data_IF_675464298958
#
_entry.id   IF_675464298958
#
_cell.length_a   1.000
_cell.length_b   1.000
_cell.length_c   1.000
_cell.angle_alpha   90.00
_cell.angle_beta   90.00
_cell.angle_gamma   90.00
#
_symmetry.space_group_name_H-M   'P 1'
#
loop_
_entity.id
_entity.type
_entity.pdbx_description
1 polymer ?
#
# COMPACT_ATOMS: atom_id res chain seq x y z
N UNK A 1 35.75 -32.74 52.22
CA UNK A 1 35.91 -31.48 51.74
C UNK A 1 34.75 -31.53 50.97
N UNK A 2 33.36 -30.99 51.45
CA UNK A 2 32.31 -31.30 50.85
C UNK A 2 31.79 -29.62 51.24
N UNK A 3 31.43 -28.95 50.32
CA UNK A 3 31.13 -27.85 50.63
C UNK A 3 31.02 -26.99 49.77
N UNK A 4 29.74 -26.55 49.91
CA UNK A 4 28.93 -25.32 49.00
C UNK A 4 28.82 -25.54 47.49
N UNK A 5 27.86 -25.78 47.01
CA UNK A 5 27.20 -24.52 46.20
C UNK A 5 25.39 -25.42 46.42
N UNK A 6 24.74 -24.51 46.90
CA UNK A 6 23.46 -24.59 46.98
C UNK A 6 23.22 -22.99 46.13
N UNK A 7 23.33 -22.73 45.07
CA UNK A 7 22.64 -21.59 44.54
C UNK A 7 21.39 -21.58 44.60
N UNK A 8 21.10 -20.45 45.36
CA UNK A 8 19.76 -19.98 45.44
C UNK A 8 19.44 -19.51 43.52
N UNK A 9 17.77 -20.31 43.30
CA UNK A 9 17.70 -19.80 42.12
C UNK A 9 17.75 -18.13 42.06
N UNK A 10 18.62 -17.63 41.32
CA UNK A 10 19.30 -16.20 41.06
C UNK A 10 17.57 -15.53 40.41
N UNK A 11 16.28 -15.23 41.01
CA UNK A 11 15.14 -14.94 40.69
C UNK A 11 16.09 -13.59 40.39
N UNK A 12 16.21 -13.48 38.91
CA UNK A 12 16.16 -12.26 38.48
C UNK A 12 14.60 -12.01 38.19
N UNK A 13 14.64 -11.41 38.91
CA UNK A 13 12.44 -10.69 38.91
C UNK A 13 13.06 -10.06 37.15
N UNK A 14 12.24 -10.88 36.78
CA UNK A 14 11.57 -10.24 35.33
C UNK A 14 10.73 -9.08 35.07
N UNK A 15 11.75 -8.00 35.04
CA UNK A 15 11.22 -6.40 34.96
C UNK A 15 10.56 -6.24 33.87
N UNK A 16 9.13 -6.66 34.07
CA UNK A 16 8.07 -5.78 33.37
C UNK A 16 8.25 -4.60 32.78
N UNK A 17 9.13 -4.23 32.39
CA UNK A 17 9.59 -2.49 32.07
C UNK A 17 8.28 -1.99 30.93
N UNK A 18 7.41 -1.21 31.66
CA UNK A 18 6.04 -0.87 30.90
C UNK A 18 7.00 0.36 29.35
N UNK A 19 6.90 -0.45 28.23
CA UNK A 19 7.48 0.55 27.11
C UNK A 19 6.67 0.90 26.85
N UNK A 20 6.76 2.79 27.12
CA UNK A 20 6.21 3.56 26.60
C UNK A 20 5.46 3.68 25.09
N UNK A 21 3.75 3.93 25.25
CA UNK A 21 3.06 3.65 24.17
C UNK A 21 3.49 4.59 22.58
N UNK A 22 4.25 5.58 23.31
CA UNK A 22 4.58 6.24 21.87
C UNK A 22 6.42 5.55 22.00
N UNK A 23 6.72 4.60 21.33
CA UNK A 23 7.93 4.29 20.84
C UNK A 23 7.95 5.42 19.16
N UNK A 24 8.69 6.23 19.40
CA UNK A 24 8.98 6.75 17.92
C UNK A 24 10.29 5.75 17.10
N UNK A 25 9.11 4.97 16.41
CA UNK A 25 10.06 3.74 15.90
C UNK A 25 10.33 4.78 14.14
N UNK A 26 11.37 4.72 14.14
CA UNK A 26 12.28 4.98 13.05
C UNK A 26 12.24 4.12 12.14
N UNK A 27 11.95 2.80 12.40
CA UNK A 27 11.86 1.42 11.08
C UNK A 27 10.56 2.01 10.16
N UNK A 28 11.49 1.62 9.17
CA UNK A 28 10.18 1.94 8.10
C UNK A 28 10.14 0.55 7.52
N UNK A 29 8.94 0.20 6.90
CA UNK A 29 9.20 -1.35 6.12
C UNK A 29 9.66 -0.96 4.76
N UNK A 30 9.74 -2.08 4.21
CA UNK A 30 10.18 -1.78 2.76
C UNK A 30 8.73 -1.82 1.92
N UNK A 31 8.75 -1.25 0.83
CA UNK A 31 7.95 -0.93 -0.40
C UNK A 31 7.93 -2.53 -1.00
N UNK A 32 6.35 -2.76 -1.26
CA UNK A 32 5.96 -3.57 -2.31
C UNK A 32 6.17 -2.73 -3.36
N UNK A 33 6.08 -3.10 -4.70
CA UNK A 33 6.22 -2.65 -6.04
C UNK A 33 5.67 -3.73 -6.87
N UNK A 34 4.77 -2.70 -7.71
CA UNK A 34 4.52 -3.44 -9.17
C UNK A 34 4.72 -2.55 -10.16
N UNK A 35 4.87 -3.45 -11.66
CA UNK A 35 5.25 -2.48 -12.64
C UNK A 35 3.95 -2.59 -13.86
N UNK A 36 3.13 -1.47 -14.03
CA UNK A 36 2.37 -1.44 -14.30
C UNK A 36 2.44 -0.95 -16.22
N UNK A 37 2.33 -2.09 -16.71
CA UNK A 37 2.61 -1.51 -18.60
C UNK A 37 1.57 -1.55 -18.74
N UNK A 38 1.04 0.32 -19.45
CA UNK A 38 -0.06 0.06 -20.56
C UNK A 38 0.45 0.10 -21.70
N UNK A 39 -0.70 -0.78 -22.45
CA UNK A 39 -0.41 -1.07 -24.03
C UNK A 39 -1.10 -0.49 -25.14
N UNK A 40 -1.06 0.00 -26.26
CA UNK A 40 -1.93 0.56 -27.03
C UNK A 40 -2.24 2.44 -25.94
N UNK A 41 -1.30 3.15 -25.88
CA UNK A 41 -1.29 4.24 -25.26
C UNK A 41 -2.56 5.15 -26.20
N UNK A 42 -2.05 5.52 -27.61
CA UNK A 42 -2.68 6.07 -27.89
C UNK A 42 -4.15 5.77 -28.15
N UNK A 43 -4.79 4.84 -28.31
CA UNK A 43 -6.24 4.13 -28.39
C UNK A 43 -6.65 4.18 -27.08
N UNK A 44 -6.18 4.77 -26.37
CA UNK A 44 -7.12 5.09 -25.10
C UNK A 44 -7.74 6.53 -25.41
N UNK A 45 -9.52 6.74 -25.10
CA UNK A 45 -10.25 7.72 -25.73
C UNK A 45 -10.05 8.33 -24.19
N UNK A 46 -9.62 9.91 -24.38
CA UNK A 46 -9.68 10.90 -23.22
C UNK A 46 -10.53 10.86 -22.52
N UNK A 47 -10.27 10.81 -20.78
CA UNK A 47 -11.70 11.08 -19.97
C UNK A 47 -12.65 10.28 -20.12
N UNK A 48 -12.63 9.00 -21.30
CA UNK A 48 -13.93 8.22 -21.09
C UNK A 48 -13.39 6.82 -20.85
N UNK A 49 -11.63 6.76 -20.75
CA UNK A 49 -11.22 5.17 -20.60
C UNK A 49 -10.06 5.29 -19.54
N UNK A 50 -10.24 4.70 -18.39
CA UNK A 50 -9.54 4.21 -17.18
C UNK A 50 -9.10 3.08 -17.37
N UNK A 51 -7.42 2.92 -17.64
CA UNK A 51 -7.05 1.59 -17.30
C UNK A 51 -6.32 1.63 -15.90
N UNK A 52 -7.03 0.65 -15.34
CA UNK A 52 -6.23 -0.14 -13.91
C UNK A 52 -5.69 -1.83 -13.96
N UNK A 53 -4.11 -1.72 -13.09
CA UNK A 53 -3.17 -2.36 -13.02
C UNK A 53 -4.00 -3.41 -12.56
N UNK A 54 -3.20 -4.65 -12.61
CA UNK A 54 -3.40 -6.02 -11.14
C UNK A 54 -3.29 -5.36 -9.71
N UNK A 55 -3.64 -5.97 -9.01
CA UNK A 55 -3.91 -6.06 -7.66
C UNK A 55 -1.93 -6.13 -6.92
N UNK A 56 -1.89 -5.06 -6.51
CA UNK A 56 -0.47 -4.98 -5.52
C UNK A 56 -0.87 -5.36 -4.16
N UNK A 57 -0.57 -6.71 -3.64
CA UNK A 57 -0.28 -6.72 -2.35
C UNK A 57 0.89 -6.34 -1.70
N UNK A 58 0.59 -5.22 -0.54
CA UNK A 58 1.54 -4.68 0.38
C UNK A 58 2.29 -5.46 1.43
N UNK A 59 3.05 -5.35 2.49
CA UNK A 59 3.86 -6.20 2.98
C UNK A 59 2.65 -6.66 4.24
N UNK A 60 1.55 -5.92 4.24
CA UNK A 60 0.88 -6.82 5.76
C UNK A 60 -0.43 -7.51 5.07
N UNK A 61 -0.70 -7.48 3.14
CA UNK A 61 -1.09 -8.17 2.41
C UNK A 61 -2.33 -7.51 1.55
N UNK A 62 -2.32 -6.43 1.92
CA UNK A 62 -3.71 -5.70 1.69
C UNK A 62 -3.37 -5.04 0.12
N UNK A 63 -4.61 -5.33 -0.54
CA UNK A 63 -4.69 -5.08 -1.80
C UNK A 63 -5.01 -3.77 -2.46
N UNK A 64 -3.91 -3.52 -3.58
CA UNK A 64 -4.12 -1.90 -4.28
C UNK A 64 -3.64 -1.87 -5.94
N UNK A 65 -4.70 -0.71 -6.03
CA UNK A 65 -4.53 -0.68 -7.90
C UNK A 65 -4.34 0.41 -8.25
N UNK A 66 -3.28 0.73 -8.77
CA UNK A 66 -3.35 1.88 -9.74
C UNK A 66 -3.91 2.13 -11.09
N UNK A 67 -4.72 3.28 -11.05
CA UNK A 67 -5.81 3.53 -11.99
C UNK A 67 -5.04 4.99 -12.82
N UNK A 68 -4.77 4.89 -14.34
CA UNK A 68 -4.74 6.10 -14.67
C UNK A 68 -5.60 6.22 -15.84
N UNK A 69 -5.78 7.40 -16.41
CA UNK A 69 -6.13 8.16 -17.27
C UNK A 69 -5.98 8.92 -18.19
N UNK A 70 -6.11 9.26 -19.56
CA UNK A 70 -5.39 9.92 -20.38
C UNK A 70 -6.57 10.90 -20.19
N UNK A 71 -5.87 12.41 -20.14
CA UNK A 71 -6.56 13.84 -20.51
C UNK A 71 -5.29 14.77 -21.30
N UNK A 72 -5.48 16.15 -20.79
CA UNK A 72 -4.29 16.94 -21.04
C UNK A 72 -2.88 16.54 -20.27
N UNK A 73 -3.17 15.69 -19.20
CA UNK A 73 -1.80 15.10 -18.50
C UNK A 73 -2.21 13.62 -18.35
N UNK A 74 -1.51 12.32 -17.71
CA UNK A 74 -1.26 11.34 -17.48
C UNK A 74 -0.99 11.63 -16.11
N UNK A 75 -2.80 11.16 -15.66
CA UNK A 75 -3.06 11.31 -14.24
C UNK A 75 -2.95 9.86 -13.56
N UNK A 76 -2.86 9.91 -12.68
CA UNK A 76 -2.95 8.83 -11.77
C UNK A 76 -3.54 8.89 -10.76
N UNK A 77 -4.17 7.92 -9.77
CA UNK A 77 -4.59 7.38 -8.45
C UNK A 77 -4.60 5.89 -8.21
N UNK A 78 -4.47 6.31 -6.59
CA UNK A 78 -4.40 4.17 -6.35
C UNK A 78 -5.35 4.45 -5.36
N UNK A 79 -5.68 3.19 -5.30
CA UNK A 79 -6.59 2.67 -4.88
C UNK A 79 -6.28 1.24 -3.56
N UNK A 80 -7.52 1.40 -2.30
CA UNK A 80 -7.08 0.16 -1.80
C UNK A 80 -8.40 -0.67 -2.34
N UNK A 81 -7.79 -1.87 -2.57
CA UNK A 81 -9.34 -2.44 -2.73
C UNK A 81 -9.41 -3.67 -1.49
N UNK A 82 -8.18 -3.61 -0.61
CA UNK A 82 -8.09 -4.96 0.48
C UNK A 82 -7.79 -3.98 1.64
N UNK A 83 -7.97 -4.00 2.56
CA UNK A 83 -7.17 -3.31 3.64
C UNK A 83 -8.18 -2.81 5.16
N UNK A 84 -7.28 -2.40 5.88
CA UNK A 84 -7.56 -1.41 6.82
C UNK A 84 -7.87 0.11 6.36
N UNK A 85 -8.03 0.74 6.96
CA UNK A 85 -7.97 2.75 6.89
C UNK A 85 -7.20 3.46 7.24
N UNK A 86 -6.52 3.98 6.13
CA UNK A 86 -5.23 4.66 7.20
C UNK A 86 -4.17 5.17 6.68
N UNK A 87 -3.31 5.72 7.10
CA UNK A 87 -1.97 6.01 6.48
C UNK A 87 -1.35 5.57 5.63
N UNK A 88 -0.85 5.59 4.65
CA UNK A 88 0.00 5.03 3.68
C UNK A 88 0.99 5.58 2.96
N UNK A 89 2.46 5.12 2.78
CA UNK A 89 3.34 5.98 2.05
C UNK A 89 3.20 4.95 0.61
N UNK A 90 3.56 5.97 -0.37
CA UNK A 90 3.39 5.07 -1.44
C UNK A 90 4.22 6.08 -2.34
N UNK A 91 5.14 5.71 -3.32
CA UNK A 91 5.68 5.95 -4.35
C UNK A 91 4.91 5.79 -5.96
N UNK A 92 4.88 6.30 -6.94
CA UNK A 92 4.37 6.26 -8.28
C UNK A 92 5.45 7.00 -9.15
N UNK A 93 6.34 6.33 -10.31
CA UNK A 93 7.47 6.30 -10.50
C UNK A 93 6.85 6.20 -11.84
N UNK A 94 6.81 7.32 -13.05
CA UNK A 94 6.97 7.14 -14.20
C UNK A 94 7.79 6.59 -15.08
N UNK A 95 8.52 5.33 -15.59
CA UNK A 95 9.49 4.48 -16.21
C UNK A 95 9.85 4.83 -17.04
N UNK A 96 11.28 5.45 -17.06
CA UNK A 96 12.24 6.26 -18.69
C UNK A 96 13.27 4.88 -18.76
N UNK A 97 13.64 4.70 -19.75
CA UNK A 97 14.51 3.67 -20.04
C UNK A 97 16.18 4.41 -19.59
N UNK A 98 16.31 5.69 -19.58
CA UNK A 98 17.26 6.18 -18.90
C UNK A 98 16.48 6.32 -17.40
N UNK A 99 16.99 5.82 -16.67
CA UNK A 99 16.87 6.01 -15.29
C UNK A 99 16.75 7.59 -14.53
N UNK A 100 17.26 8.46 -15.38
CA UNK A 100 17.63 9.40 -14.43
C UNK A 100 16.84 10.69 -14.77
N UNK A 101 15.47 10.58 -15.99
CA UNK A 101 14.57 11.15 -16.17
C UNK A 101 13.48 10.46 -15.75
N UNK A 102 13.61 9.38 -15.09
CA UNK A 102 12.31 8.62 -14.81
C UNK A 102 11.40 9.78 -13.60
N UNK A 103 10.30 10.00 -13.64
CA UNK A 103 9.05 11.32 -12.53
C UNK A 103 8.66 10.36 -11.98
N UNK A 104 9.22 10.73 -10.37
CA UNK A 104 8.68 9.85 -9.10
C UNK A 104 7.99 11.18 -8.61
N UNK A 105 7.29 10.53 -7.72
CA UNK A 105 6.39 11.38 -6.77
C UNK A 105 5.86 10.53 -5.75
N UNK A 106 6.53 11.13 -4.36
CA UNK A 106 6.20 10.17 -3.02
C UNK A 106 5.26 10.67 -2.01
N UNK A 107 4.72 9.97 -1.32
CA UNK A 107 3.46 11.04 -0.84
C UNK A 107 3.03 9.36 0.68
N UNK A 108 2.45 10.23 1.66
CA UNK A 108 1.92 9.80 2.80
C UNK A 108 0.23 10.34 3.15
N UNK A 109 -0.17 9.75 2.70
CA UNK A 109 -2.29 10.14 2.27
C UNK A 109 -2.86 8.93 2.89
N UNK A 110 -4.33 9.67 3.72
CA UNK A 110 -5.28 8.53 4.34
C UNK A 110 -5.69 7.72 3.20
N UNK A 111 -6.05 6.24 3.24
CA UNK A 111 -6.77 5.63 2.00
C UNK A 111 -8.38 5.38 2.72
N UNK A 112 -9.28 5.43 2.25
CA UNK A 112 -10.41 4.62 2.22
C UNK A 112 -10.60 3.52 1.76
N UNK A 113 -11.32 1.97 1.87
CA UNK A 113 -11.36 0.90 0.81
C UNK A 113 -12.03 1.55 0.06
N UNK A 114 -12.42 0.90 -1.13
CA UNK A 114 -12.59 1.47 -2.39
C UNK A 114 -12.89 2.64 -2.92
N UNK A 115 -12.17 3.95 -1.98
CA UNK A 115 -12.61 4.95 -2.81
C UNK A 115 -11.15 5.52 -3.43
N UNK A 116 -11.50 6.59 -4.26
CA UNK A 116 -10.32 6.99 -5.31
C UNK A 116 -9.72 7.72 -4.01
N UNK A 117 -7.93 7.25 -4.45
CA UNK A 117 -7.19 8.23 -3.57
C UNK A 117 -6.60 9.79 -3.93
N UNK A 118 -5.98 10.67 -3.50
CA UNK A 118 -5.54 11.74 -4.36
C UNK A 118 -5.44 11.11 -5.58
N UNK A 119 -5.74 12.59 -6.87
CA UNK A 119 -5.15 11.96 -8.30
C UNK A 119 -3.71 13.05 -8.66
N UNK A 120 -2.99 12.47 -9.27
CA UNK A 120 -1.88 13.20 -9.35
C UNK A 120 -1.63 13.05 -11.05
N UNK A 121 -1.30 14.32 -11.66
CA UNK A 121 -0.65 14.70 -12.95
C UNK A 121 0.63 14.62 -13.00
N UNK A 122 1.12 13.36 -13.76
CA UNK A 122 2.72 13.33 -13.82
C UNK A 122 3.42 14.05 -15.24
N UNK A 123 2.67 14.11 -15.95
CA UNK A 123 3.31 14.57 -17.13
C UNK A 123 2.26 15.03 -17.79
N UNK A 124 2.41 16.02 -18.58
CA UNK A 124 1.27 16.58 -20.02
C UNK A 124 1.55 15.62 -21.33
N UNK A 125 0.48 15.20 -21.62
CA UNK A 125 0.40 14.35 -22.67
C UNK A 125 1.33 14.09 -23.69
N UNK A 126 0.98 15.60 -24.54
CA UNK A 126 2.36 16.15 -25.52
C UNK A 126 3.67 15.63 -25.10
N UNK A 127 4.09 15.75 -23.87
CA UNK A 127 5.49 15.64 -23.58
C UNK A 127 5.78 14.27 -23.48
N UNK A 128 4.71 12.96 -23.40
CA UNK A 128 5.65 11.64 -23.10
C UNK A 128 6.35 11.35 -24.62
N UNK A 129 5.44 11.53 -25.67
CA UNK A 129 6.44 11.26 -27.02
C UNK A 129 7.48 12.48 -26.56
N UNK A 130 7.51 13.00 -26.91
CA UNK A 130 8.70 14.33 -26.89
C UNK A 130 10.04 13.99 -25.90
N UNK A 131 9.58 13.56 -24.54
CA UNK A 131 10.77 13.32 -23.47
C UNK A 131 11.01 11.59 -23.44
N UNK A 132 10.12 10.93 -24.23
CA UNK A 132 10.62 9.43 -24.85
C UNK A 132 9.76 8.51 -23.21
N UNK A 133 9.21 8.87 -22.94
CA UNK A 133 8.45 8.01 -21.71
C UNK A 133 7.74 6.79 -22.77
N UNK A 134 7.05 7.19 -23.68
CA UNK A 134 6.06 6.46 -24.59
C UNK A 134 7.12 5.25 -25.30
N UNK A 135 7.40 3.81 -25.44
CA UNK A 135 7.75 3.24 -26.62
C UNK A 135 7.01 3.31 -27.38
N UNK A 136 7.50 3.85 -28.71
CA UNK A 136 7.47 3.70 -29.88
C UNK A 136 6.80 3.15 -30.99
N UNK A 137 7.59 1.63 -30.31
CA UNK A 137 7.66 0.15 -31.12
C UNK A 137 6.29 -0.48 -30.73
N UNK A 138 6.01 -0.59 -29.48
CA UNK A 138 4.68 -1.24 -28.97
C UNK A 138 3.64 -0.24 -28.70
N UNK A 139 3.74 1.28 -28.53
CA UNK A 139 2.65 2.00 -28.48
C UNK A 139 2.37 1.91 -26.76
N UNK A 140 3.83 1.66 -25.63
CA UNK A 140 3.90 1.30 -24.62
C UNK A 140 4.54 1.93 -23.65
N UNK A 141 3.82 2.18 -22.49
CA UNK A 141 4.46 2.99 -21.46
C UNK A 141 4.17 1.99 -19.86
N UNK A 142 5.56 2.58 -18.89
CA UNK A 142 5.23 1.83 -17.51
C UNK A 142 5.57 2.70 -16.44
N UNK A 143 4.50 2.35 -15.75
CA UNK A 143 4.24 3.33 -14.49
C UNK A 143 4.41 2.24 -13.09
N UNK A 144 5.65 2.25 -12.69
CA UNK A 144 5.89 1.66 -11.38
C UNK A 144 5.36 2.17 -9.92
N UNK A 145 4.63 1.52 -9.18
CA UNK A 145 3.69 2.10 -8.24
C UNK A 145 4.17 1.07 -6.92
N UNK A 146 4.23 1.95 -5.46
CA UNK A 146 5.12 1.06 -4.67
C UNK A 146 3.90 1.29 -3.29
N UNK A 147 3.62 0.63 -2.43
CA UNK A 147 3.13 0.81 -1.37
C UNK A 147 3.43 0.67 0.07
N UNK A 148 3.26 1.08 1.00
CA UNK A 148 3.83 0.42 2.11
C UNK A 148 2.72 0.99 3.68
N UNK A 149 2.93 0.39 4.75
CA UNK A 149 2.71 1.37 6.13
C UNK A 149 4.00 2.37 6.48
N UNK A 150 3.62 3.53 7.16
CA UNK A 150 4.48 4.55 7.55
C UNK A 150 5.59 3.94 8.41
N UNK A 151 5.43 3.17 9.15
CA UNK A 151 5.90 2.25 9.49
C UNK A 151 6.06 1.02 10.52
N UNK A 152 7.03 0.08 11.03
CA UNK A 152 6.65 -1.21 11.07
C UNK A 152 5.34 -1.26 12.51
N UNK A 153 5.39 -0.06 13.25
CA UNK A 153 4.27 -0.67 14.53
C UNK A 153 3.11 -0.04 13.71
N UNK A 154 2.94 0.58 12.45
CA UNK A 154 1.88 0.90 11.52
C UNK A 154 1.20 -0.74 10.91
N UNK A 155 2.19 -1.40 10.71
CA UNK A 155 2.01 -2.51 10.24
C UNK A 155 1.49 -3.38 11.12
N UNK A 156 2.13 -3.70 12.38
CA UNK A 156 1.65 -4.59 13.69
C UNK A 156 -0.13 -3.73 14.00
N UNK A 157 0.14 -2.96 13.91
CA UNK A 157 -1.13 -2.32 14.24
C UNK A 157 -2.56 -2.31 12.84
N UNK A 158 -2.05 -2.51 12.13
CA UNK A 158 -3.05 -2.64 10.67
C UNK A 158 -3.29 -4.03 10.87
N UNK A 159 -2.27 -5.36 10.95
CA UNK A 159 -2.51 -6.28 11.06
C UNK A 159 -3.27 -6.68 12.02
N UNK A 160 -3.59 -6.57 13.34
CA UNK A 160 -4.44 -6.51 14.21
C UNK A 160 -5.71 -6.08 14.41
N UNK A 161 -5.72 -4.60 13.72
CA UNK A 161 -7.21 -4.39 13.35
C UNK A 161 -8.17 -5.22 12.05
N UNK A 162 -7.26 -5.79 11.30
CA UNK A 162 -7.44 -6.66 10.12
C UNK A 162 -8.45 -7.45 10.55
N UNK A 163 -7.61 -8.47 11.77
CA UNK A 163 -7.96 -9.66 12.41
C UNK A 163 -8.97 -9.67 12.99
N UNK A 164 -9.16 -8.35 13.98
CA UNK A 164 -10.30 -7.99 14.97
C UNK A 164 -11.54 -8.11 14.47
N UNK A 165 -11.52 -7.19 12.93
CA UNK A 165 -12.71 -6.63 12.06
C UNK A 165 -13.07 -8.18 11.49
N UNK A 166 -12.19 -9.34 11.04
CA UNK A 166 -12.39 -10.40 10.45
C UNK A 166 -13.35 -11.33 11.76
N UNK A 167 -12.19 -11.67 12.94
CA UNK A 167 -13.29 -12.10 13.80
C UNK A 167 -14.62 -11.55 14.32
N UNK A 168 -14.65 -10.66 14.25
CA UNK A 168 -16.11 -9.56 14.46
C UNK A 168 -17.01 -10.31 13.76
N UNK A 169 -16.95 -10.07 12.18
CA UNK A 169 -17.78 -10.70 10.84
C UNK A 169 -17.83 -11.95 11.23
N UNK A 170 -17.50 -12.60 11.82
CA UNK A 170 -17.38 -14.09 11.66
C UNK A 170 -18.27 -14.51 12.38
N UNK A 171 -18.05 -13.94 14.37
CA UNK A 171 -19.56 -13.73 15.05
C UNK A 171 -20.39 -13.32 14.78
N UNK A 172 -21.12 -12.26 14.15
CA UNK A 172 -22.29 -11.88 13.67
C UNK A 172 -22.47 -12.86 12.75
N UNK A 173 -21.97 -13.47 12.20
CA UNK A 173 -22.64 -14.36 10.63
C UNK A 173 -22.46 -15.52 11.39
N UNK A 174 -22.99 -16.19 12.76
CA UNK A 174 -23.11 -17.14 13.23
C UNK A 174 -24.55 -16.95 13.70
N UNK A 175 -24.64 -16.06 14.45
CA UNK A 175 -26.00 -15.91 14.18
C UNK A 175 -27.40 -16.12 13.86
N UNK A 176 -28.27 -17.38 14.29
CA UNK A 176 -29.54 -17.32 13.19
C UNK A 176 -30.29 -16.31 13.47
N UNK A 177 -31.24 -15.74 12.77
CA UNK A 177 -32.27 -14.88 13.51
C UNK A 177 -33.32 -16.04 13.78
N UNK A 178 -33.27 -16.64 15.44
CA UNK A 178 -34.26 -17.17 15.64
C UNK A 178 -35.03 -16.28 16.41
N UNK A 179 -36.39 -15.68 16.47
CA UNK A 179 -37.31 -14.99 17.18
C UNK A 179 -37.74 -13.95 16.89
N UNK A 180 -38.45 -13.88 15.59
CA UNK A 180 -39.35 -12.48 15.82
C UNK A 180 -40.80 -14.17 15.01
N UNK A 181 -41.90 -14.26 16.64
CA UNK A 181 -42.61 -15.16 16.04
C UNK A 181 -43.64 -15.56 17.38
N UNK A 182 -44.28 -14.90 18.60
CA UNK A 182 -45.05 -15.12 19.10
C UNK A 182 -45.82 -13.78 19.43
#
# INVERSE_FOLDING_TARGET
RCSRLIETPASKAFRHEHVPVDLDCEFVPEFRSEVFVIKNYHAIEPMEECRTSDVLRDVVGFGWRLHIWKSDHLSVTLIMTEGVIGRYEYCIELMHEDPTKAIRLTQIDHFELHQTGPVHDLIENEQLEVEGFLNPEDDSLQIKFSVRPPTIVMVSRYQQEFIDRFMKDNINNQMPVSCIGT
#
